data_IF_705603582026
#
_entry.id   IF_705603582026
#
_cell.length_a   1.000
_cell.length_b   1.000
_cell.length_c   1.000
_cell.angle_alpha   90.00
_cell.angle_beta   90.00
_cell.angle_gamma   90.00
#
_symmetry.space_group_name_H-M   'P 1'
#
loop_
_entity.id
_entity.type
_entity.pdbx_description
1 polymer ?
#
# COMPACT_ATOMS: atom_id res chain seq x y z
N UNK A 1 -13.79 16.96 6.85
CA UNK A 1 -14.24 16.22 7.50
C UNK A 1 -13.55 14.64 7.72
N UNK A 2 -12.78 14.97 9.00
CA UNK A 2 -12.33 13.61 9.59
C UNK A 2 -13.12 12.82 9.99
N UNK A 3 -12.45 11.46 9.65
CA UNK A 3 -13.03 10.38 10.06
C UNK A 3 -12.83 10.42 11.54
N UNK A 4 -14.20 10.16 12.39
CA UNK A 4 -13.69 9.99 13.82
C UNK A 4 -12.73 8.92 14.15
N UNK A 5 -12.28 8.34 15.49
CA UNK A 5 -11.06 7.47 15.86
C UNK A 5 -11.93 6.72 15.99
N UNK A 6 -12.09 5.17 15.62
CA UNK A 6 -12.52 4.19 15.96
C UNK A 6 -12.05 3.61 17.48
N UNK A 7 -13.08 3.77 18.10
CA UNK A 7 -12.86 3.24 20.02
C UNK A 7 -12.15 2.07 19.71
N UNK A 8 -11.24 1.65 20.64
CA UNK A 8 -10.60 0.51 20.73
C UNK A 8 -11.35 -0.23 21.11
N UNK A 9 -11.82 -1.43 21.21
CA UNK A 9 -12.02 -2.27 21.46
C UNK A 9 -11.55 -2.62 22.58
N UNK A 10 -12.08 -3.11 23.95
CA UNK A 10 -11.26 -3.69 25.13
C UNK A 10 -10.71 -5.32 25.24
N UNK A 11 -9.79 -4.91 24.87
CA UNK A 11 -8.79 -6.79 24.74
C UNK A 11 -8.02 -6.79 26.16
N UNK A 12 -7.93 -7.80 26.32
CA UNK A 12 -7.25 -8.71 27.80
C UNK A 12 -5.65 -8.79 26.89
N UNK A 13 -5.00 -8.18 27.13
CA UNK A 13 -3.77 -8.63 26.60
C UNK A 13 -2.65 -7.87 25.49
N UNK A 14 -2.43 -8.15 24.58
CA UNK A 14 -1.89 -7.30 23.44
C UNK A 14 -2.85 -5.97 23.12
N UNK A 15 -2.20 -4.97 22.72
CA UNK A 15 -2.74 -3.87 22.06
C UNK A 15 -3.36 -4.45 20.34
N UNK A 16 -4.66 -4.03 19.91
CA UNK A 16 -5.41 -4.70 18.67
C UNK A 16 -4.28 -3.93 17.17
N UNK A 17 -3.80 -4.43 16.61
CA UNK A 17 -3.33 -3.99 15.32
C UNK A 17 -4.36 -3.10 14.74
N UNK A 18 -4.09 -2.08 14.47
CA UNK A 18 -5.00 -1.05 13.96
C UNK A 18 -4.69 -1.11 11.96
N UNK A 19 -6.07 -0.78 11.92
CA UNK A 19 -6.12 -0.68 9.80
C UNK A 19 -5.18 0.39 9.84
N UNK A 20 -4.75 0.55 9.16
CA UNK A 20 -3.16 1.62 8.37
C UNK A 20 -4.40 2.50 7.41
N UNK A 21 -4.34 3.75 7.96
CA UNK A 21 -4.92 4.62 6.64
C UNK A 21 -4.52 5.73 6.50
N UNK A 22 -4.45 5.90 4.69
CA UNK A 22 -3.88 6.77 4.16
C UNK A 22 -4.30 7.30 4.05
N UNK A 23 -3.31 9.30 3.53
CA UNK A 23 -4.30 10.25 3.26
C UNK A 23 -4.82 10.33 1.97
N UNK A 24 -4.26 9.38 0.73
CA UNK A 24 -5.24 9.24 -0.35
C UNK A 24 -6.82 8.56 -0.17
N UNK A 25 -6.82 7.64 0.44
CA UNK A 25 -8.27 7.23 0.99
C UNK A 25 -9.42 7.77 1.62
N UNK A 26 -8.60 8.65 2.36
CA UNK A 26 -9.49 9.66 3.15
C UNK A 26 -9.82 10.67 1.99
N UNK A 27 -9.20 11.13 1.30
CA UNK A 27 -9.42 12.21 0.30
C UNK A 27 -10.53 11.48 -0.90
N UNK A 28 -10.27 10.56 -1.07
CA UNK A 28 -11.17 9.69 -2.09
C UNK A 28 -12.40 9.30 -1.27
N UNK A 29 -12.61 9.35 -0.60
CA UNK A 29 -13.89 9.00 0.54
C UNK A 29 -14.79 9.82 0.67
N UNK A 30 -14.14 11.15 0.81
CA UNK A 30 -14.80 12.24 0.82
C UNK A 30 -15.00 13.03 -0.55
N UNK A 31 -15.03 12.23 -1.51
CA UNK A 31 -15.50 13.10 -3.04
C UNK A 31 -16.14 12.06 -3.29
N UNK A 32 -17.83 11.88 -2.87
CA UNK A 32 -18.47 11.02 -3.72
C UNK A 32 -18.95 11.14 -4.91
N UNK A 33 -18.70 12.37 -5.73
CA UNK A 33 -18.77 12.49 -7.04
C UNK A 33 -17.80 11.41 -7.90
N UNK A 34 -16.49 11.64 -7.41
CA UNK A 34 -15.19 10.73 -8.13
C UNK A 34 -15.79 9.17 -7.66
N UNK A 35 -16.03 8.73 -6.55
CA UNK A 35 -16.06 7.46 -6.74
C UNK A 35 -17.55 7.28 -6.97
N UNK A 36 -18.74 7.89 -7.34
CA UNK A 36 -19.64 7.53 -8.21
C UNK A 36 -18.98 7.48 -9.67
N UNK A 37 -18.28 8.40 -10.21
CA UNK A 37 -17.74 8.22 -11.02
C UNK A 37 -16.81 6.92 -11.89
N UNK A 38 -16.28 6.85 -11.14
CA UNK A 38 -15.39 5.13 -10.72
C UNK A 38 -16.59 4.26 -10.55
N UNK A 39 -17.47 3.91 -10.09
CA UNK A 39 -18.40 2.40 -10.03
C UNK A 39 -18.96 3.02 -11.45
N UNK A 40 -19.54 3.69 -11.62
CA UNK A 40 -20.51 4.02 -13.20
C UNK A 40 -19.45 3.50 -14.15
N UNK A 41 -18.58 4.08 -13.90
CA UNK A 41 -17.19 3.60 -15.27
C UNK A 41 -16.52 2.34 -15.26
N UNK A 42 -16.82 1.29 -14.27
CA UNK A 42 -15.88 0.34 -13.73
C UNK A 42 -16.70 -0.73 -13.26
N UNK A 43 -17.39 -0.12 -12.60
CA UNK A 43 -18.39 -1.24 -12.10
C UNK A 43 -18.10 -1.14 -10.78
N UNK A 44 -19.14 -2.33 -10.31
CA UNK A 44 -18.67 -2.37 -8.18
C UNK A 44 -18.99 -3.87 -8.37
N UNK A 45 -17.94 -4.41 -7.11
CA UNK A 45 -16.89 -3.35 -6.45
C UNK A 45 -15.61 -3.05 -7.60
N UNK A 46 -15.49 -1.71 -7.06
CA UNK A 46 -13.90 -1.43 -7.68
C UNK A 46 -13.00 -1.23 -7.04
N UNK A 47 -11.98 -1.98 -7.05
CA UNK A 47 -10.77 -1.83 -6.33
C UNK A 47 -9.86 -0.58 -6.56
N UNK A 48 -9.46 -0.22 -6.10
CA UNK A 48 -8.77 0.96 -6.19
C UNK A 48 -7.19 1.19 -5.43
N UNK A 49 -5.99 1.38 -5.93
CA UNK A 49 -4.58 1.13 -5.84
C UNK A 49 -3.77 2.10 -6.18
N UNK A 50 -2.92 2.59 -5.46
CA UNK A 50 -2.19 3.59 -5.32
C UNK A 50 -0.63 3.26 -5.00
N UNK A 51 0.34 3.18 -5.86
CA UNK A 51 1.66 2.69 -5.48
C UNK A 51 2.57 3.31 -4.84
N UNK A 52 2.07 4.92 -4.66
CA UNK A 52 2.91 6.10 -4.18
C UNK A 52 3.17 5.42 -2.66
N UNK A 53 2.49 4.89 -1.69
CA UNK A 53 2.95 4.34 -0.62
C UNK A 53 3.86 3.20 -0.85
N UNK A 54 4.09 2.40 -1.94
CA UNK A 54 5.39 1.45 -1.85
C UNK A 54 6.34 1.94 -1.81
N UNK A 55 6.55 3.12 -2.92
CA UNK A 55 7.83 4.21 -2.69
C UNK A 55 8.67 4.74 -1.10
N UNK A 56 7.38 5.35 -0.64
CA UNK A 56 7.65 6.14 0.35
C UNK A 56 8.21 5.23 1.40
N UNK A 57 7.48 3.63 1.75
CA UNK A 57 7.68 2.77 2.60
C UNK A 57 9.08 2.22 2.14
N UNK A 58 9.46 1.67 1.03
CA UNK A 58 10.76 1.53 0.83
C UNK A 58 11.51 2.49 1.21
N UNK A 59 11.33 3.70 0.73
CA UNK A 59 12.68 4.48 0.84
C UNK A 59 13.13 5.02 2.51
N UNK A 60 11.66 4.64 3.47
CA UNK A 60 12.16 4.61 5.03
C UNK A 60 13.11 3.25 5.54
N UNK A 61 13.03 2.46 4.64
CA UNK A 61 13.87 1.51 5.20
C UNK A 61 15.05 1.29 4.81
N UNK A 62 15.00 1.71 3.13
CA UNK A 62 16.29 2.36 3.10
C UNK A 62 16.96 3.06 3.75
N UNK A 63 16.40 4.37 3.92
CA UNK A 63 17.10 5.53 4.87
C UNK A 63 17.44 4.91 6.47
N UNK A 64 16.72 4.08 6.52
CA UNK A 64 16.94 3.54 8.29
C UNK A 64 18.48 2.61 7.89
N UNK A 65 17.78 2.25 6.87
CA UNK A 65 19.12 0.74 6.89
C UNK A 65 20.41 1.88 6.64
N UNK A 66 20.85 2.89 5.84
CA UNK A 66 21.74 3.65 6.00
C UNK A 66 22.18 4.58 6.98
N UNK A 67 21.19 4.86 7.40
CA UNK A 67 21.40 5.28 9.31
C UNK A 67 22.35 4.77 10.26
N UNK A 68 22.33 3.30 9.79
CA UNK A 68 23.04 2.60 11.21
C UNK A 68 24.14 1.92 10.21
N UNK A 69 24.57 2.01 9.25
CA UNK A 69 25.52 1.80 8.21
C UNK A 69 25.34 -0.02 7.94
N UNK A 70 23.88 -0.49 7.58
CA UNK A 70 23.38 -1.50 7.21
C UNK A 70 23.09 -1.10 5.47
N UNK A 71 24.05 -2.07 4.58
CA UNK A 71 23.19 -2.46 3.32
C UNK A 71 22.17 -3.03 3.15
N UNK A 72 21.04 -2.60 3.03
CA UNK A 72 19.61 -3.65 2.47
C UNK A 72 19.33 -2.88 1.23
N UNK A 73 18.57 -3.91 1.15
CA UNK A 73 17.87 -4.36 -0.24
C UNK A 73 16.75 -4.80 -0.04
N UNK A 74 15.46 -4.08 -0.69
CA UNK A 74 14.16 -4.44 -0.43
C UNK A 74 14.12 -4.47 -1.62
N UNK A 75 12.69 -5.86 -1.38
CA UNK A 75 12.17 -6.54 -2.57
C UNK A 75 10.75 -6.59 -2.52
N UNK A 76 10.06 -6.42 -3.39
CA UNK A 76 8.79 -6.30 -3.31
C UNK A 76 7.60 -7.66 -3.44
N UNK A 77 7.24 -8.22 -2.39
CA UNK A 77 6.52 -9.54 -2.63
C UNK A 77 5.57 -9.90 -3.68
N UNK A 78 5.36 -9.83 -5.27
CA UNK A 78 4.24 -10.17 -5.63
C UNK A 78 2.77 -10.45 -5.57
N UNK A 79 3.47 -11.71 -4.30
CA UNK A 79 1.81 -12.25 -4.43
C UNK A 79 0.90 -11.43 -3.18
N UNK A 80 1.44 -10.46 -2.59
CA UNK A 80 0.77 -9.49 -1.53
C UNK A 80 -0.35 -8.76 -2.53
N UNK A 81 0.42 -8.75 -4.31
CA UNK A 81 -0.33 -7.62 -4.87
C UNK A 81 0.07 -7.92 -6.34
N UNK A 82 -1.20 -8.62 -7.47
CA UNK A 82 -0.14 -8.58 -8.48
C UNK A 82 -0.53 -7.68 -9.31
N UNK A 83 -1.14 -6.29 -9.34
CA UNK A 83 -1.00 -5.25 -10.04
C UNK A 83 0.10 -4.63 -10.67
N UNK A 84 0.10 -4.51 -11.89
CA UNK A 84 1.59 -4.34 -12.95
C UNK A 84 1.97 -3.01 -12.11
N UNK A 85 1.07 -2.30 -11.68
CA UNK A 85 1.79 -0.72 -10.91
C UNK A 85 2.61 -0.82 -9.96
N UNK A 86 2.51 -2.30 -8.97
CA UNK A 86 3.44 -2.47 -8.17
C UNK A 86 4.46 -2.78 -8.53
N UNK A 87 4.42 -3.54 -9.41
CA UNK A 87 5.61 -3.95 -10.23
C UNK A 87 6.53 -2.98 -10.74
N UNK A 88 6.01 -2.01 -11.58
CA UNK A 88 6.50 -0.52 -12.05
C UNK A 88 6.79 0.39 -11.10
N UNK A 89 6.07 0.49 -10.13
CA UNK A 89 6.68 1.64 -9.34
C UNK A 89 7.90 0.57 -8.13
N UNK A 90 8.42 -0.47 -8.04
CA UNK A 90 9.39 -1.58 -7.76
C UNK A 90 10.65 -0.72 -8.16
N UNK A 91 10.11 -1.38 -9.96
CA UNK A 91 11.16 -0.87 -10.88
C UNK A 91 12.00 0.39 -10.62
N UNK A 92 11.25 1.63 -11.08
CA UNK A 92 11.22 2.79 -10.60
C UNK A 92 11.87 3.27 -9.84
N UNK A 93 11.56 2.61 -9.05
CA UNK A 93 12.39 2.71 -7.24
C UNK A 93 13.51 1.80 -6.97
N UNK A 94 14.23 1.45 -7.78
CA UNK A 94 15.16 0.23 -7.87
C UNK A 94 14.90 -0.79 -6.78
N UNK A 95 13.94 -1.14 -6.87
CA UNK A 95 13.67 -2.39 -5.84
C UNK A 95 13.81 -3.91 -6.52
N UNK A 96 14.29 -4.85 -5.99
CA UNK A 96 13.66 -6.24 -5.97
C UNK A 96 11.87 -6.41 -6.34
N UNK A 97 11.75 -7.60 -6.93
CA UNK A 97 10.49 -8.45 -7.10
C UNK A 97 10.45 -9.94 -6.66
N UNK A 98 10.01 -10.27 -5.51
CA UNK A 98 10.17 -11.47 -5.27
C UNK A 98 8.50 -12.31 -5.83
N UNK A 99 8.78 -13.16 -6.09
CA UNK A 99 7.62 -13.94 -7.23
C UNK A 99 7.73 -15.67 -6.73
N UNK A 100 6.34 -15.63 -6.49
CA UNK A 100 5.96 -17.27 -5.85
C UNK A 100 5.90 -18.47 -7.09
N UNK A 101 6.07 -17.80 -8.28
CA UNK A 101 5.48 -18.43 -9.28
C UNK A 101 5.99 -18.38 -10.59
N UNK A 102 6.57 -19.36 -11.69
CA UNK A 102 7.25 -18.49 -12.93
C UNK A 102 6.41 -17.87 -13.91
N UNK A 103 4.78 -18.09 -13.49
CA UNK A 103 3.46 -17.08 -14.36
C UNK A 103 3.87 -15.74 -13.50
N UNK A 104 4.43 -15.63 -12.58
CA UNK A 104 4.49 -13.90 -11.90
C UNK A 104 5.76 -13.19 -12.26
N UNK A 105 6.45 -14.18 -12.80
CA UNK A 105 7.61 -13.39 -13.53
C UNK A 105 7.50 -13.35 -14.82
N UNK A 106 6.34 -13.75 -15.79
CA UNK A 106 5.85 -13.27 -16.92
C UNK A 106 5.04 -12.15 -17.04
#
# INVERSE_FOLDING_TARGET
MTTPPVAPLPVHGTVPLRARWEQWMQELVENPQEVSALTSRYGSPVNVLNPAPLRHNAQELLDAGASHDVKTRVFFARKANKALCFVDAARESGLGVDVASENELR
#
